data_IF_482748931739
#
_entry.id   IF_482748931739
#
_cell.length_a   1.000
_cell.length_b   1.000
_cell.length_c   1.000
_cell.angle_alpha   90.00
_cell.angle_beta   90.00
_cell.angle_gamma   90.00
#
_symmetry.space_group_name_H-M   'P 1'
#
loop_
_entity.id
_entity.type
_entity.pdbx_description
1 polymer ?
#
# COMPACT_ATOMS: atom_id res chain seq x y z
N UNK A 1 -4.97 27.29 16.04
CA UNK A 1 -5.63 27.64 14.64
C UNK A 1 -5.54 26.15 13.72
N UNK A 2 -5.26 25.11 14.65
CA UNK A 2 -5.65 23.88 13.77
C UNK A 2 -5.87 22.87 14.26
N UNK A 3 -7.30 22.84 13.78
CA UNK A 3 -8.85 21.34 14.18
C UNK A 3 -9.42 21.63 12.74
N UNK A 4 -9.28 22.15 12.10
CA UNK A 4 -10.01 22.08 11.28
C UNK A 4 -10.05 22.08 9.66
N UNK A 5 -9.94 20.24 9.26
CA UNK A 5 -9.27 19.96 8.02
C UNK A 5 -9.66 18.35 7.46
N UNK A 6 -10.43 18.00 8.41
CA UNK A 6 -10.10 16.55 8.06
C UNK A 6 -11.89 16.07 7.81
N UNK A 7 -12.33 17.12 7.54
CA UNK A 7 -13.72 16.36 7.30
C UNK A 7 -14.67 15.87 6.07
N UNK A 8 -13.62 16.02 5.47
CA UNK A 8 -13.53 15.20 3.88
C UNK A 8 -13.73 13.73 4.46
N UNK A 9 -14.67 12.76 4.29
CA UNK A 9 -14.14 11.26 4.16
C UNK A 9 -13.64 10.88 2.93
N UNK A 10 -12.47 10.24 3.77
CA UNK A 10 -11.66 10.33 2.70
C UNK A 10 -12.03 9.04 1.39
N UNK A 11 -13.59 8.69 1.13
CA UNK A 11 -14.20 8.13 0.75
C UNK A 11 -15.14 8.39 -0.44
N UNK A 12 -15.56 9.86 0.00
CA UNK A 12 -15.83 10.88 -0.90
C UNK A 12 -15.31 11.20 -2.16
N UNK A 13 -13.71 11.36 -1.77
CA UNK A 13 -12.59 11.52 -3.23
C UNK A 13 -13.13 10.81 -4.24
N UNK A 14 -12.79 11.75 -5.39
CA UNK A 14 -12.90 11.14 -6.56
C UNK A 14 -11.64 10.19 -6.77
N UNK A 15 -11.02 10.60 -6.69
CA UNK A 15 -9.38 9.54 -6.65
C UNK A 15 -9.67 8.34 -5.62
N UNK A 16 -9.74 8.58 -4.97
CA UNK A 16 -10.95 6.74 -3.88
C UNK A 16 -11.72 6.09 -4.39
N UNK A 17 -12.48 6.68 -5.49
CA UNK A 17 -13.13 6.08 -6.46
C UNK A 17 -12.89 5.42 -7.66
N UNK A 18 -11.97 5.85 -8.38
CA UNK A 18 -11.21 5.66 -9.70
C UNK A 18 -10.23 4.13 -9.30
N UNK A 19 -10.30 3.62 -10.35
CA UNK A 19 -9.64 2.28 -10.25
C UNK A 19 -8.11 2.12 -10.44
N UNK A 20 -7.38 1.52 -10.14
CA UNK A 20 -5.57 1.46 -10.53
C UNK A 20 -5.73 0.14 -11.26
N UNK A 21 -5.52 0.04 -12.64
CA UNK A 21 -5.16 -1.01 -13.38
C UNK A 21 -3.37 -1.42 -14.05
N UNK A 22 -3.01 -0.91 -13.02
CA UNK A 22 -1.49 -1.30 -13.30
C UNK A 22 -1.01 -2.43 -12.80
N UNK A 23 -0.01 -2.54 -12.92
CA UNK A 23 0.27 -4.09 -11.71
C UNK A 23 0.78 -3.28 -10.23
N UNK A 24 0.23 -3.73 -9.01
CA UNK A 24 0.56 -2.71 -7.68
C UNK A 24 1.02 -3.75 -6.92
N UNK A 25 2.11 -4.02 -6.29
CA UNK A 25 2.42 -4.49 -4.63
C UNK A 25 2.48 -3.77 -3.43
N UNK A 26 1.78 -4.61 -2.34
CA UNK A 26 1.41 -3.95 -1.51
C UNK A 26 2.18 -4.60 -0.30
N UNK A 27 3.07 -3.85 0.56
CA UNK A 27 3.15 -4.26 1.86
C UNK A 27 2.80 -3.63 2.95
N UNK A 28 1.93 -4.46 3.99
CA UNK A 28 0.99 -4.43 5.19
C UNK A 28 2.05 -4.44 6.38
N UNK A 29 2.58 -3.54 6.46
CA UNK A 29 3.55 -3.51 8.13
C UNK A 29 2.58 -3.39 9.30
N UNK A 30 3.12 -4.20 10.14
CA UNK A 30 2.21 -4.30 11.80
C UNK A 30 1.48 -2.89 12.79
N UNK A 31 2.52 -2.16 12.60
CA UNK A 31 2.11 -0.65 12.98
C UNK A 31 1.57 0.33 12.17
N UNK A 32 1.07 0.05 11.16
CA UNK A 32 0.77 1.16 10.12
C UNK A 32 -0.60 1.82 10.93
N UNK A 33 -0.64 3.22 10.41
CA UNK A 33 -1.92 3.84 11.62
C UNK A 33 -2.96 3.38 10.33
N UNK A 34 -3.23 3.25 9.16
CA UNK A 34 -4.40 2.63 8.44
C UNK A 34 -4.00 0.99 8.13
N UNK A 35 -4.80 0.04 8.79
CA UNK A 35 -4.58 -1.39 8.32
C UNK A 35 -5.67 -1.62 7.28
N UNK A 36 -4.91 -1.76 5.67
CA UNK A 36 -5.85 -2.29 4.56
C UNK A 36 -5.99 -3.65 4.80
N UNK A 37 -7.19 -4.25 5.12
CA UNK A 37 -7.21 -5.68 4.40
C UNK A 37 -6.97 -6.06 2.81
N UNK A 38 -6.62 -7.07 2.61
CA UNK A 38 -6.43 -7.84 0.87
C UNK A 38 -7.89 -7.29 0.26
N UNK A 39 -9.18 -7.40 0.66
CA UNK A 39 -10.41 -7.61 0.27
C UNK A 39 -10.58 -5.90 -0.43
N UNK A 40 -10.21 -4.95 0.54
CA UNK A 40 -10.21 -3.23 0.77
C UNK A 40 -9.35 -3.22 -0.44
N UNK A 41 -8.10 -3.35 -0.10
CA UNK A 41 -7.09 -3.49 -1.46
C UNK A 41 -7.71 -3.53 -2.92
N UNK A 42 -8.05 -4.52 -3.05
CA UNK A 42 -9.11 -5.50 -4.68
C UNK A 42 -9.87 -4.11 -4.86
N UNK A 43 -10.90 -3.41 -3.93
CA UNK A 43 -11.30 -2.21 -4.13
C UNK A 43 -10.97 -1.38 -5.55
N UNK A 44 -10.09 -0.98 -4.81
CA UNK A 44 -8.98 0.17 -5.67
C UNK A 44 -8.13 -0.50 -6.75
N UNK A 45 -7.18 -1.16 -6.09
CA UNK A 45 -5.82 -1.81 -7.17
C UNK A 45 -7.01 -2.98 -7.87
N UNK A 46 -6.69 -3.28 -9.05
CA UNK A 46 -7.51 -4.30 -9.37
C UNK A 46 -6.21 -5.02 -10.45
N UNK A 47 -5.28 -5.15 -10.49
CA UNK A 47 -4.11 -5.80 -10.69
C UNK A 47 -3.05 -6.16 -9.66
N UNK A 48 -3.19 -6.86 -8.24
CA UNK A 48 -2.80 -6.84 -7.55
C UNK A 48 -1.95 -7.96 -7.42
N UNK A 49 -0.43 -7.67 -7.72
CA UNK A 49 0.87 -8.66 -8.06
C UNK A 49 1.44 -9.69 -6.96
N UNK A 50 1.37 -8.29 -5.88
CA UNK A 50 2.12 -8.96 -4.85
C UNK A 50 1.30 -8.31 -3.60
N UNK A 51 1.09 -9.07 -2.70
CA UNK A 51 0.69 -8.65 -0.98
C UNK A 51 1.01 -9.44 -0.02
N UNK A 52 2.21 -8.55 1.07
CA UNK A 52 2.65 -9.12 2.00
C UNK A 52 2.64 -8.69 3.09
N UNK A 53 2.41 -9.65 4.10
CA UNK A 53 2.20 -9.41 5.59
C UNK A 53 3.51 -9.12 6.11
N UNK A 54 4.20 -8.26 6.53
CA UNK A 54 5.98 -7.64 7.15
C UNK A 54 5.80 -7.96 8.68
N UNK A 55 6.65 -8.75 8.96
CA UNK A 55 6.66 -9.02 10.51
C UNK A 55 7.02 -7.99 11.25
N UNK A 56 7.57 -6.61 10.99
CA UNK A 56 8.22 -5.34 11.92
C UNK A 56 8.07 -4.43 11.11
N UNK A 57 7.65 -3.28 11.50
CA UNK A 57 7.46 -1.57 11.42
C UNK A 57 6.23 -1.55 11.01
N UNK A 58 6.24 -0.03 10.48
CA UNK A 58 5.18 0.61 10.47
C UNK A 58 5.11 2.14 9.84
N UNK A 59 4.74 2.49 9.95
CA UNK A 59 4.25 4.17 8.98
C UNK A 59 5.63 4.54 8.42
N UNK A 60 6.46 4.70 8.74
CA UNK A 60 7.82 5.08 8.10
C UNK A 60 8.87 3.93 7.66
N UNK A 61 8.13 2.68 6.99
CA UNK A 61 8.67 1.68 6.40
C UNK A 61 10.02 1.47 6.07
N UNK A 62 10.26 2.55 5.04
CA UNK A 62 11.64 3.15 4.56
C UNK A 62 12.15 3.38 5.62
N UNK A 63 12.59 3.92 6.60
CA UNK A 63 13.05 4.30 7.78
C UNK A 63 13.21 3.52 8.84
N UNK A 64 11.84 2.86 9.22
CA UNK A 64 12.01 1.47 10.23
C UNK A 64 12.21 0.92 10.02
N UNK A 65 12.69 -0.09 8.36
CA UNK A 65 13.21 -1.31 8.10
C UNK A 65 13.27 -1.32 6.97
N UNK A 66 14.41 -0.89 6.52
CA UNK A 66 14.96 -0.34 4.86
C UNK A 66 15.35 -1.66 4.20
N UNK A 67 15.82 -2.54 5.08
CA UNK A 67 16.13 -3.68 4.24
C UNK A 67 14.81 -4.59 4.18
N UNK A 68 14.05 -4.90 4.90
CA UNK A 68 12.58 -5.33 4.90
C UNK A 68 11.93 -4.99 3.73
N UNK A 69 12.06 -3.39 3.94
CA UNK A 69 11.02 -2.85 2.62
C UNK A 69 11.24 -3.10 1.40
N UNK A 70 13.41 -2.87 1.24
CA UNK A 70 14.01 -2.73 0.44
C UNK A 70 13.88 -4.33 -0.37
N UNK A 71 13.75 -5.32 0.40
CA UNK A 71 13.78 -6.67 -0.15
C UNK A 71 12.62 -6.74 -0.86
N UNK A 72 11.06 -6.39 -0.15
CA UNK A 72 10.33 -6.62 -0.87
C UNK A 72 10.10 -6.33 -2.54
N UNK A 73 10.41 -4.95 -2.50
CA UNK A 73 10.26 -3.81 -3.63
C UNK A 73 11.43 -4.51 -4.54
N UNK A 74 12.57 -5.12 -4.39
CA UNK A 74 13.28 -5.94 -5.31
C UNK A 74 12.34 -7.21 -5.74
N UNK A 75 11.72 -8.20 -5.03
CA UNK A 75 10.76 -9.04 -5.37
C UNK A 75 9.92 -8.70 -6.04
N UNK A 76 9.37 -7.47 -5.87
CA UNK A 76 7.78 -6.90 -6.59
C UNK A 76 8.55 -6.61 -7.99
N UNK A 77 9.53 -6.16 -8.40
CA UNK A 77 10.23 -5.31 -9.70
C UNK A 77 10.40 -6.78 -10.10
N UNK A 78 11.42 -7.43 -9.57
CA UNK A 78 11.53 -8.86 -10.59
C UNK A 78 10.37 -9.64 -10.69
N UNK A 79 9.20 -9.74 -10.07
CA UNK A 79 8.01 -10.40 -10.31
C UNK A 79 6.96 -9.42 -11.73
N UNK A 80 7.20 -8.23 -11.86
CA UNK A 80 6.67 -7.17 -12.75
C UNK A 80 7.26 -7.60 -14.46
N UNK A 81 8.65 -7.44 -13.79
CA UNK A 81 9.42 -8.15 -15.22
C UNK A 81 9.61 -9.23 -15.81
N UNK A 82 9.24 -10.04 -15.23
CA UNK A 82 9.56 -11.36 -16.08
C UNK A 82 7.70 -11.49 -16.55
N UNK A 83 6.59 -11.25 -16.13
CA UNK A 83 5.51 -11.10 -16.61
C UNK A 83 5.36 -10.18 -17.64
N UNK A 84 6.30 -9.56 -18.36
CA UNK A 84 6.06 -8.34 -19.10
C UNK A 84 6.56 -8.59 -20.79
#
# INVERSE_FOLDING_TARGET
MYKENLRVSFWNRIDAKVGVYVPAGLAAFPNELMHVPLVWARMKYKKIVSFSYMSRGGHFAAFEEPELLAENLQQFVQTVEKSS
#
